data_IF_594524864363
#
_entry.id   IF_594524864363
#
_cell.length_a   1.000
_cell.length_b   1.000
_cell.length_c   1.000
_cell.angle_alpha   90.00
_cell.angle_beta   90.00
_cell.angle_gamma   90.00
#
_symmetry.space_group_name_H-M   'P 1'
#
loop_
_entity.id
_entity.type
_entity.pdbx_description
1 polymer ?
#
# COMPACT_ATOMS: atom_id res chain seq x y z
N UNK A 1 14.66 13.07 0.01
CA UNK A 1 14.21 11.65 -0.31
C UNK A 1 14.71 12.35 -2.04
N UNK A 2 15.37 11.73 -2.80
CA UNK A 2 15.91 12.08 -3.94
C UNK A 2 14.00 11.16 -4.82
N UNK A 3 13.95 12.53 -5.51
CA UNK A 3 12.60 11.91 -6.43
C UNK A 3 13.42 10.72 -7.43
N UNK A 4 14.68 10.67 -7.56
CA UNK A 4 15.05 9.68 -8.42
C UNK A 4 15.01 8.57 -8.73
N UNK A 5 14.13 8.00 -7.26
CA UNK A 5 13.94 6.55 -7.74
C UNK A 5 12.21 6.05 -8.13
N UNK A 6 11.66 7.22 -8.34
CA UNK A 6 10.50 7.23 -9.86
C UNK A 6 10.91 8.29 -10.80
N UNK A 7 11.76 9.04 -10.79
CA UNK A 7 12.30 9.79 -12.32
C UNK A 7 13.03 8.56 -13.08
N UNK A 8 13.90 7.76 -12.66
CA UNK A 8 14.54 7.01 -13.60
C UNK A 8 13.86 5.95 -14.11
N UNK A 9 12.77 5.02 -12.97
CA UNK A 9 12.63 3.92 -13.33
C UNK A 9 10.94 3.56 -13.93
N UNK A 10 10.82 3.76 -15.22
CA UNK A 10 9.68 3.70 -15.81
C UNK A 10 8.34 2.42 -14.65
N UNK A 11 9.02 1.37 -15.22
CA UNK A 11 8.45 -0.14 -14.93
C UNK A 11 7.50 0.63 -13.04
N UNK A 12 8.70 1.32 -12.50
CA UNK A 12 7.94 1.93 -11.01
C UNK A 12 7.17 2.57 -11.01
N UNK A 13 7.06 3.55 -12.29
CA UNK A 13 6.00 4.51 -12.59
C UNK A 13 4.52 3.78 -13.01
N UNK A 14 4.85 2.92 -13.67
CA UNK A 14 3.88 2.16 -14.47
C UNK A 14 3.08 1.51 -13.54
N UNK A 15 3.75 0.56 -12.47
CA UNK A 15 3.12 -0.06 -11.32
C UNK A 15 2.37 1.01 -10.44
N UNK A 16 3.31 2.09 -10.28
CA UNK A 16 1.85 2.89 -9.52
C UNK A 16 1.16 3.28 -9.75
N UNK A 17 1.18 3.53 -11.39
CA UNK A 17 -0.36 3.60 -12.16
C UNK A 17 -1.52 3.12 -11.75
N UNK A 18 -0.72 1.14 -12.36
CA UNK A 18 -1.42 0.33 -12.30
C UNK A 18 -2.74 0.04 -11.01
N UNK A 19 -1.48 0.31 -10.02
CA UNK A 19 -1.98 0.69 -8.12
C UNK A 19 -3.02 1.37 -7.80
N UNK A 20 -2.93 2.73 -8.61
CA UNK A 20 -3.65 4.14 -8.77
C UNK A 20 -5.09 3.45 -9.50
N UNK A 21 -5.28 2.78 -10.01
CA UNK A 21 -6.09 2.58 -11.20
C UNK A 21 -6.75 1.31 -10.15
N UNK A 22 -6.31 0.37 -9.60
CA UNK A 22 -6.85 -0.61 -8.93
C UNK A 22 -7.24 0.16 -7.28
N UNK A 23 -6.82 0.88 -6.88
CA UNK A 23 -7.38 1.65 -5.84
C UNK A 23 -8.49 2.36 -5.91
N UNK A 24 -8.66 2.64 -7.30
CA UNK A 24 -10.16 3.55 -7.49
C UNK A 24 -10.84 2.61 -7.78
N UNK A 25 -10.79 1.70 -8.90
CA UNK A 25 -11.87 0.32 -9.03
C UNK A 25 -12.90 0.13 -7.64
N UNK A 26 -11.53 -0.63 -6.95
CA UNK A 26 -12.29 -0.92 -6.14
C UNK A 26 -12.47 -0.09 -4.42
N UNK A 27 -12.49 1.19 -4.37
CA UNK A 27 -12.74 2.15 -3.65
C UNK A 27 -12.37 2.62 -2.76
N UNK A 28 -10.99 2.00 -2.22
CA UNK A 28 -9.96 2.11 -1.76
C UNK A 28 -9.45 3.59 -1.17
N UNK A 29 -9.20 4.48 -2.24
CA UNK A 29 -8.72 5.68 -2.08
C UNK A 29 -9.68 6.82 -1.76
N UNK A 30 -11.25 6.34 -1.50
CA UNK A 30 -12.19 7.08 -0.83
C UNK A 30 -12.91 7.69 0.17
N UNK A 31 -12.86 8.07 0.74
CA UNK A 31 -13.18 8.84 2.12
C UNK A 31 -12.09 9.12 3.09
N UNK A 32 -12.38 9.15 4.27
CA UNK A 32 -11.98 9.55 5.42
C UNK A 32 -11.03 8.45 6.02
N UNK A 33 -9.48 9.01 6.09
CA UNK A 33 -8.44 7.75 6.42
C UNK A 33 -8.55 6.47 5.22
N UNK A 34 -9.20 7.20 4.16
CA UNK A 34 -8.48 6.33 2.90
C UNK A 34 -6.90 5.81 2.98
N UNK A 35 -6.44 4.18 2.05
CA UNK A 35 -5.74 4.43 1.33
C UNK A 35 -5.64 4.99 0.45
N UNK A 36 -4.27 5.91 0.14
CA UNK A 36 -4.75 6.96 -0.93
C UNK A 36 -3.33 6.69 -1.88
N UNK A 37 -3.12 7.14 -2.79
CA UNK A 37 -2.12 7.29 -3.72
C UNK A 37 -0.94 7.70 -2.93
N UNK A 38 -0.61 8.33 -2.23
CA UNK A 38 0.31 8.77 -1.52
C UNK A 38 0.96 7.81 -0.80
N UNK A 39 0.01 7.15 0.05
CA UNK A 39 0.16 5.90 1.16
C UNK A 39 1.45 5.07 -0.20
N UNK A 40 0.27 4.57 -0.97
CA UNK A 40 1.09 3.07 -2.36
C UNK A 40 2.73 3.62 -2.54
N UNK A 41 2.70 5.09 -3.32
CA UNK A 41 4.19 5.78 -3.47
C UNK A 41 4.95 6.06 -2.20
N UNK A 42 4.72 5.76 -0.89
CA UNK A 42 5.44 5.72 -0.30
C UNK A 42 5.87 4.66 0.58
N UNK A 43 5.04 3.36 0.51
CA UNK A 43 4.97 1.84 0.70
C UNK A 43 5.75 1.25 -0.54
N UNK A 44 5.73 1.63 -1.49
CA UNK A 44 6.62 1.34 -2.72
C UNK A 44 7.91 1.78 -2.54
N UNK A 45 8.54 3.25 -2.19
CA UNK A 45 9.40 3.73 -1.67
C UNK A 45 10.37 2.72 -0.42
N UNK A 46 9.28 2.21 0.31
CA UNK A 46 10.09 1.76 1.44
C UNK A 46 10.14 -0.07 1.47
N UNK A 47 9.44 -0.60 -0.17
CA UNK A 47 9.60 -1.41 -0.44
C UNK A 47 11.20 -1.79 -1.21
N UNK A 48 11.36 -0.67 -2.20
CA UNK A 48 12.92 -0.31 -3.25
C UNK A 48 14.01 -0.04 -1.32
N UNK A 49 13.35 0.57 -0.82
CA UNK A 49 14.37 0.94 0.08
C UNK A 49 14.89 -0.23 1.26
N UNK A 50 14.28 -1.26 1.27
CA UNK A 50 14.09 -2.71 1.90
C UNK A 50 14.83 -3.84 0.91
N UNK A 51 15.01 -3.52 -0.48
CA UNK A 51 15.58 -4.23 -1.30
C UNK A 51 14.13 -5.49 -1.79
N UNK A 52 13.05 -4.93 -1.31
CA UNK A 52 12.32 -5.94 -1.46
C UNK A 52 11.64 -6.04 -3.04
N UNK A 53 12.25 -4.58 -3.67
CA UNK A 53 11.90 -4.42 -5.36
C UNK A 53 13.11 -3.93 -5.69
N UNK A 54 13.56 -5.04 -6.91
CA UNK A 54 14.72 -4.55 -7.49
C UNK A 54 14.24 -3.78 -8.90
N UNK A 55 14.99 -2.81 -9.47
CA UNK A 55 14.91 -1.48 -10.66
C UNK A 55 14.23 -2.54 -11.70
N UNK A 56 15.00 -3.80 -12.03
CA UNK A 56 15.16 -4.07 -13.26
C UNK A 56 14.04 -5.09 -13.44
N UNK A 57 13.27 -5.36 -12.00
CA UNK A 57 11.74 -5.65 -12.29
C UNK A 57 10.76 -5.28 -13.50
N UNK A 58 9.58 -6.04 -13.85
CA UNK A 58 8.79 -5.03 -14.76
C UNK A 58 7.48 -4.98 -13.50
N UNK A 59 6.43 -4.08 -14.49
CA UNK A 59 5.47 -3.32 -13.77
C UNK A 59 4.86 -4.43 -12.98
N UNK A 60 4.32 -5.05 -13.61
CA UNK A 60 3.57 -6.72 -13.29
C UNK A 60 4.32 -7.31 -12.53
N UNK A 61 5.54 -7.65 -12.12
CA UNK A 61 6.32 -8.26 -11.23
C UNK A 61 6.24 -7.22 -9.89
N UNK A 62 6.21 -6.05 -10.22
CA UNK A 62 6.18 -5.34 -9.06
C UNK A 62 4.60 -5.22 -8.08
N UNK A 63 4.05 -4.98 -9.06
CA UNK A 63 2.61 -4.67 -8.37
C UNK A 63 2.31 -6.62 -7.85
N UNK A 64 2.31 -7.72 -8.35
CA UNK A 64 1.97 -8.85 -7.62
C UNK A 64 3.00 -8.40 -6.44
N UNK A 65 4.46 -8.40 -6.09
CA UNK A 65 4.71 -8.10 -4.89
C UNK A 65 4.76 -7.42 -3.93
N UNK A 66 3.80 -6.25 -4.63
CA UNK A 66 3.26 -5.34 -3.72
C UNK A 66 2.00 -6.03 -3.01
N UNK A 67 1.14 -7.04 -3.51
CA UNK A 67 -0.07 -7.22 -3.08
C UNK A 67 0.22 -8.19 -2.24
N UNK A 68 1.13 -9.28 -2.21
CA UNK A 68 1.64 -10.11 -1.55
C UNK A 68 2.11 -9.70 -0.18
N UNK A 69 3.33 -8.58 -0.08
CA UNK A 69 3.34 -8.13 1.34
C UNK A 69 2.43 -7.17 1.61
N UNK A 70 1.11 -6.78 1.23
CA UNK A 70 0.43 -6.12 1.93
C UNK A 70 -0.45 -6.84 2.52
N UNK A 71 -0.57 -7.93 2.00
CA UNK A 71 -1.49 -9.14 2.26
C UNK A 71 -1.45 -9.89 3.84
N UNK A 72 0.41 -9.70 3.36
CA UNK A 72 0.89 -10.73 5.09
C UNK A 72 1.25 -9.66 6.32
N UNK A 73 1.56 -8.13 5.81
CA UNK A 73 2.40 -7.49 6.79
C UNK A 73 1.14 -7.01 7.61
N UNK A 74 1.23 -6.62 8.72
CA UNK A 74 0.58 -6.33 10.21
C UNK A 74 1.16 -4.80 10.67
N UNK A 75 0.46 -3.90 9.67
CA UNK A 75 0.55 -2.47 10.20
C UNK A 75 -0.13 -1.97 11.31
N UNK A 76 -0.78 -2.61 12.39
CA UNK A 76 -0.90 -2.13 13.27
C UNK A 76 -0.41 -2.95 14.48
N UNK A 77 0.59 -3.80 14.19
CA UNK A 77 1.52 -4.59 15.25
C UNK A 77 2.82 -4.09 15.20
N UNK A 78 3.02 -3.96 13.59
CA UNK A 78 4.52 -3.95 13.09
C UNK A 78 4.45 -2.91 11.97
N UNK A 79 3.81 -1.99 11.91
CA UNK A 79 4.00 -0.69 10.95
C UNK A 79 5.15 -0.51 10.01
N UNK A 80 5.47 -0.25 8.77
CA UNK A 80 6.47 0.24 8.66
C UNK A 80 7.11 1.81 8.69
N UNK A 81 8.55 1.78 8.49
CA UNK A 81 9.06 2.87 8.89
C UNK A 81 10.10 3.58 7.73
N UNK A 82 10.03 4.95 7.11
CA UNK A 82 11.01 5.07 6.06
C UNK A 82 12.01 5.70 7.11
N UNK A 83 11.99 6.09 8.12
CA UNK A 83 12.90 6.93 9.03
C UNK A 83 14.41 5.70 8.80
N UNK A 84 15.39 6.35 9.30
CA UNK A 84 17.14 5.58 9.43
C UNK A 84 17.00 5.29 10.91
N UNK A 85 17.07 4.29 11.40
CA UNK A 85 17.64 4.25 13.05
C UNK A 85 18.75 5.23 13.33
N UNK A 86 18.63 5.95 14.40
CA UNK A 86 19.78 6.19 14.93
C UNK A 86 19.62 6.21 16.34
N UNK A 87 20.44 5.89 17.18
CA UNK A 87 20.34 5.74 18.63
C UNK A 87 20.62 7.42 18.93
N UNK A 88 21.07 8.20 18.18
CA UNK A 88 21.48 9.68 18.66
C UNK A 88 20.27 10.31 18.43
N UNK A 89 19.48 10.35 17.65
CA UNK A 89 17.84 11.09 17.36
C UNK A 89 16.72 11.27 17.79
N UNK A 90 16.41 12.18 18.24
CA UNK A 90 15.67 12.51 19.31
C UNK A 90 13.81 12.01 18.75
N UNK A 91 14.34 11.47 17.59
CA UNK A 91 13.21 10.69 17.05
C UNK A 91 12.13 9.73 18.06
N UNK A 92 10.80 9.71 18.06
CA UNK A 92 9.99 8.88 18.75
C UNK A 92 9.88 7.30 18.38
N UNK A 93 10.12 6.79 19.24
CA UNK A 93 9.79 5.25 19.29
C UNK A 93 8.80 4.62 18.19
N UNK A 94 8.59 3.57 17.47
CA UNK A 94 7.72 3.37 16.75
C UNK A 94 6.51 2.53 17.67
N UNK A 95 6.67 2.37 18.90
CA UNK A 95 6.03 1.80 20.04
C UNK A 95 5.01 3.28 20.65
N UNK A 96 5.37 4.06 20.01
CA UNK A 96 4.68 5.48 20.63
C UNK A 96 3.51 5.53 19.55
N UNK A 97 4.04 5.81 18.59
CA UNK A 97 3.13 5.57 16.94
C UNK A 97 1.84 4.47 17.55
N UNK A 98 2.18 3.20 18.04
CA UNK A 98 0.95 2.50 17.93
C UNK A 98 0.36 2.18 19.25
N UNK A 99 1.03 3.47 20.39
CA UNK A 99 -0.04 3.56 21.44
C UNK A 99 -1.01 4.64 21.14
N UNK A 100 -1.04 5.30 20.17
CA UNK A 100 -1.97 6.81 19.61
C UNK A 100 -2.98 6.17 18.46
N UNK A 101 -2.36 5.48 17.55
CA UNK A 101 -2.70 5.15 16.35
C UNK A 101 -3.08 3.37 16.11
N UNK A 102 -4.12 3.14 15.26
CA UNK A 102 -4.84 2.10 14.99
C UNK A 102 -3.58 0.88 14.13
N UNK A 103 -3.26 2.39 13.00
CA UNK A 103 -2.26 1.92 11.82
C UNK A 103 -0.72 2.99 11.99
N UNK A 104 0.38 2.04 11.84
CA UNK A 104 1.52 3.10 11.30
C UNK A 104 2.30 2.72 10.25
N UNK A 105 2.39 3.92 9.92
CA UNK A 105 3.72 3.93 8.90
C UNK A 105 4.55 5.12 9.07
N UNK A 106 5.64 5.06 9.24
CA UNK A 106 6.65 5.95 9.83
C UNK A 106 7.27 6.87 8.40
N UNK A 107 6.99 7.81 8.74
CA UNK A 107 7.88 8.63 7.42
C UNK A 107 9.31 8.88 7.57
N UNK A 108 9.96 9.52 6.69
CA UNK A 108 11.08 9.43 6.47
C UNK A 108 11.92 10.75 7.39
N UNK A 109 11.53 11.71 8.19
CA UNK A 109 12.06 12.16 8.83
C UNK A 109 11.64 11.34 10.39
N UNK A 110 10.56 10.41 10.78
CA UNK A 110 10.88 9.66 11.41
C UNK A 110 9.44 9.83 12.86
N UNK A 111 9.08 11.61 12.37
CA UNK A 111 8.28 12.17 13.11
C UNK A 111 6.73 12.02 12.59
N UNK A 112 6.08 11.86 11.34
CA UNK A 112 4.90 11.63 11.17
C UNK A 112 4.33 10.00 10.90
N UNK A 113 3.36 9.45 11.25
CA UNK A 113 2.79 8.57 10.90
C UNK A 113 1.80 8.91 9.97
N UNK A 114 2.02 8.62 8.18
CA UNK A 114 1.49 8.64 6.96
C UNK A 114 -0.04 8.10 6.80
N UNK A 115 0.06 7.22 7.74
CA UNK A 115 -1.85 6.24 8.08
C UNK A 115 -2.37 7.23 9.24
N UNK A 116 -2.36 8.10 9.69
CA UNK A 116 -3.10 8.74 11.31
C UNK A 116 -4.27 8.32 10.98
N UNK A 117 -5.05 8.66 9.94
CA UNK A 117 -6.23 9.09 9.92
C UNK A 117 -7.32 7.35 9.47
N UNK A 118 -5.85 6.58 9.40
CA UNK A 118 -6.56 5.24 8.59
C UNK A 118 -7.07 4.33 9.95
N UNK A 119 -8.29 3.68 10.05
CA UNK A 119 -8.57 2.74 11.30
C UNK A 119 -7.99 1.21 10.75
N UNK A 120 -8.40 0.73 11.49
CA UNK A 120 -7.64 -0.96 11.64
C UNK A 120 -8.79 -1.89 10.32
N UNK A 121 -10.14 -1.28 10.38
CA UNK A 121 -10.96 -1.46 9.18
C UNK A 121 -10.44 -1.31 7.83
N UNK A 122 -10.61 0.13 8.00
CA UNK A 122 -9.90 0.34 6.52
C UNK A 122 -9.08 -0.33 5.82
N UNK A 123 -7.89 -0.87 6.81
CA UNK A 123 -6.52 -1.29 6.37
C UNK A 123 -7.03 -2.79 6.09
N UNK A 124 -7.79 -3.20 7.03
CA UNK A 124 -8.54 -4.80 6.85
C UNK A 124 -8.99 -5.03 5.54
N UNK A 125 -9.59 -3.96 4.86
CA UNK A 125 -10.19 -3.89 3.55
C UNK A 125 -8.88 -4.01 2.72
N UNK A 126 -8.20 -3.34 2.78
CA UNK A 126 -7.00 -3.14 1.99
C UNK A 126 -6.25 -4.50 1.73
N UNK A 127 -6.05 -5.25 2.87
CA UNK A 127 -5.59 -6.32 2.99
C UNK A 127 -6.11 -7.48 2.11
N UNK A 128 -6.97 -7.66 2.53
CA UNK A 128 -8.35 -8.63 1.99
C UNK A 128 -8.55 -8.53 0.26
N UNK A 129 -8.28 -7.14 -0.57
CA UNK A 129 -8.37 -6.94 -1.49
C UNK A 129 -6.83 -7.46 -2.04
N UNK A 130 -5.95 -7.00 -1.23
CA UNK A 130 -4.47 -7.06 -1.92
C UNK A 130 -4.70 -8.95 -2.17
N UNK A 131 -5.20 -9.78 -0.85
CA UNK A 131 -4.89 -11.07 -1.46
C UNK A 131 -5.77 -11.67 -2.80
N UNK A 132 -7.12 -10.89 -2.45
CA UNK A 132 -8.27 -11.16 -3.82
C UNK A 132 -7.04 -10.70 -4.77
N UNK A 133 -6.86 -9.77 -4.75
CA UNK A 133 -5.92 -9.33 -6.59
C UNK A 133 -4.82 -10.35 -6.98
N UNK A 134 -4.02 -10.75 -5.56
CA UNK A 134 -3.00 -11.91 -5.71
C UNK A 134 -4.00 -13.48 -6.49
N UNK A 135 -4.91 -13.38 -5.09
CA UNK A 135 -5.87 -14.76 -5.84
C UNK A 135 -6.27 -14.70 -7.27
N UNK A 136 -6.64 -13.68 -8.00
CA UNK A 136 -7.03 -13.47 -9.15
C UNK A 136 -5.85 -13.49 -10.14
N UNK A 137 -4.82 -13.05 -9.95
CA UNK A 137 -3.94 -13.10 -11.10
C UNK A 137 -3.10 -14.54 -10.57
N UNK A 138 -3.66 -15.68 -10.24
CA UNK A 138 -3.33 -17.12 -9.83
C UNK A 138 -4.12 -17.64 -11.05
N UNK A 139 -5.34 -17.26 -10.83
CA UNK A 139 -6.32 -18.47 -11.83
C UNK A 139 -5.60 -18.62 -13.53
N UNK A 140 -5.43 -17.51 -13.88
CA UNK A 140 -3.90 -17.98 -15.33
C UNK A 140 -5.59 -17.43 -16.31
N UNK A 141 -6.27 -17.02 -15.84
CA UNK A 141 -7.44 -16.43 -17.08
C UNK A 141 -7.26 -15.19 -17.15
N UNK A 142 -8.03 -15.15 -18.54
CA UNK A 142 -7.72 -13.62 -19.24
C UNK A 142 -8.78 -12.70 -18.50
N UNK A 143 -9.67 -13.06 -18.04
CA UNK A 143 -10.24 -12.07 -16.79
C UNK A 143 -9.81 -11.43 -16.33
N UNK A 144 -8.45 -11.88 -15.29
CA UNK A 144 -8.05 -11.54 -14.19
C UNK A 144 -8.01 -10.05 -14.46
N UNK A 145 -7.05 -9.30 -15.46
CA UNK A 145 -6.50 -7.92 -15.77
C UNK A 145 -7.99 -6.92 -15.69
N UNK A 146 -9.16 -7.76 -16.31
CA UNK A 146 -10.13 -7.17 -16.60
C UNK A 146 -11.30 -6.95 -15.35
N UNK A 147 -11.00 -7.84 -14.09
CA UNK A 147 -11.57 -7.98 -13.28
C UNK A 147 -10.71 -6.71 -12.28
N UNK A 148 -9.36 -6.69 -12.27
CA UNK A 148 -8.38 -5.72 -11.57
C UNK A 148 -8.61 -4.39 -11.78
N UNK A 149 -8.69 -4.10 -13.57
CA UNK A 149 -8.46 -2.92 -13.41
C UNK A 149 -9.40 -1.66 -14.41
N UNK A 150 -10.19 -2.87 -14.84
CA UNK A 150 -11.48 -2.83 -15.74
C UNK A 150 -12.80 -2.01 -15.15
N UNK A 151 -13.37 -3.60 -14.01
CA UNK A 151 -14.32 -3.17 -13.09
C UNK A 151 -14.24 -2.63 -12.30
N UNK A 152 -15.17 -1.36 -11.82
CA UNK A 152 -15.06 -0.72 -10.87
C UNK A 152 -15.99 -1.66 -10.03
N UNK A 153 -16.04 -1.70 -8.31
CA UNK A 153 -16.70 -2.38 -7.92
C UNK A 153 -17.69 -0.84 -7.10
N UNK A 154 -18.88 -1.25 -7.24
CA UNK A 154 -19.79 0.00 -6.30
C UNK A 154 -19.88 0.14 -5.30
N UNK A 155 -19.66 0.99 -4.32
CA UNK A 155 -20.31 0.47 -2.83
C UNK A 155 -21.47 -0.37 -2.66
N UNK A 156 -22.62 0.32 -3.30
CA UNK A 156 -23.67 -0.68 -2.60
C UNK A 156 -22.92 -2.35 -3.22
N UNK A 157 -22.61 -3.05 -3.62
CA UNK A 157 -22.40 -3.90 -4.72
C UNK A 157 -20.69 -4.71 -3.19
N UNK A 158 -20.47 -3.81 -2.39
CA UNK A 158 -19.05 -4.36 -2.02
C UNK A 158 -19.36 -5.06 -0.30
N UNK A 159 -20.82 -4.67 -0.29
CA UNK A 159 -21.28 -4.65 0.77
C UNK A 159 -22.80 -6.25 1.12
N UNK A 160 -22.45 -7.19 2.12
CA UNK A 160 -23.83 -7.70 2.35
C UNK A 160 -24.88 -7.04 2.85
N UNK A 161 -24.69 -6.03 3.56
CA UNK A 161 -25.37 -5.29 4.27
C UNK A 161 -25.18 -3.93 4.30
N UNK A 162 -26.36 -2.88 3.84
CA UNK A 162 -26.15 -1.46 3.88
C UNK A 162 -27.55 -1.01 4.61
N UNK A 163 -27.19 -0.08 5.94
CA UNK A 163 -28.76 0.38 6.56
C UNK A 163 -28.48 1.69 5.87
#
# INVERSE_FOLDING_TARGET
MKRSVFETNQNLKDAAVLLGVWLRQRGLSQGYGAFNMHIVCMYLTFMVKNRRINLSMSSNQIIRIFWLELGKTDWTADGPSLARESPESNVPSKTVFHSHHEVVFIDVTGFHNLAFKMSWVTYLKVKKEASQAIHLLNKSDSSCFQALFLKSAPFLHQYDNVL
#
